data_IF_268810513676
#
_entry.id   IF_268810513676
#
_cell.length_a   1.000
_cell.length_b   1.000
_cell.length_c   1.000
_cell.angle_alpha   90.00
_cell.angle_beta   90.00
_cell.angle_gamma   90.00
#
_symmetry.space_group_name_H-M   'P 1'
#
loop_
_entity.id
_entity.type
_entity.pdbx_description
1 polymer ?
#
# COMPACT_ATOMS: atom_id res chain seq x y z
N UNK A 1 -4.34 -29.53 -33.25
CA UNK A 1 -4.95 -30.98 -32.06
C UNK A 1 -5.60 -29.65 -30.68
N UNK A 2 -6.75 -29.26 -31.13
CA UNK A 2 -7.35 -28.46 -30.31
C UNK A 2 -7.45 -29.60 -29.13
N UNK A 3 -7.55 -28.75 -27.51
CA UNK A 3 -7.87 -29.81 -26.59
C UNK A 3 -9.76 -29.99 -26.44
N UNK A 4 -9.47 -31.44 -26.69
CA UNK A 4 -10.79 -32.17 -26.37
C UNK A 4 -11.52 -31.54 -24.76
N UNK A 5 -12.20 -30.79 -24.76
CA UNK A 5 -12.82 -30.33 -23.43
C UNK A 5 -13.10 -32.11 -22.33
N UNK A 6 -12.72 -32.41 -21.50
CA UNK A 6 -12.42 -33.42 -20.78
C UNK A 6 -13.90 -33.42 -20.41
N UNK A 7 -15.35 -32.99 -20.78
CA UNK A 7 -16.44 -33.56 -20.62
C UNK A 7 -16.88 -34.42 -22.19
N UNK A 8 -15.98 -34.06 -23.47
CA UNK A 8 -16.30 -34.14 -24.68
C UNK A 8 -15.80 -36.41 -24.48
N UNK A 9 -14.90 -35.93 -23.80
CA UNK A 9 -14.11 -37.75 -23.69
C UNK A 9 -14.91 -38.25 -22.33
N UNK A 10 -15.56 -38.27 -21.41
CA UNK A 10 -16.58 -38.38 -20.58
C UNK A 10 -17.91 -39.16 -21.51
N UNK A 11 -18.45 -38.06 -22.10
CA UNK A 11 -19.57 -38.27 -23.14
C UNK A 11 -19.39 -39.33 -24.23
N UNK A 12 -18.34 -39.39 -25.03
CA UNK A 12 -17.75 -40.08 -25.84
C UNK A 12 -17.58 -41.72 -25.24
N UNK A 13 -17.09 -41.79 -24.02
CA UNK A 13 -17.16 -42.92 -23.18
C UNK A 13 -18.08 -43.68 -22.70
N UNK A 14 -19.05 -43.04 -21.87
CA UNK A 14 -20.43 -43.18 -21.80
C UNK A 14 -21.09 -43.73 -22.96
N UNK A 15 -20.82 -43.37 -23.94
CA UNK A 15 -21.81 -43.41 -25.45
C UNK A 15 -21.26 -44.53 -25.51
N UNK A 16 -19.85 -45.22 -25.82
CA UNK A 16 -19.46 -46.55 -26.01
C UNK A 16 -19.65 -48.01 -25.36
N UNK A 17 -19.96 -47.31 -24.11
CA UNK A 17 -20.16 -48.17 -23.02
C UNK A 17 -22.04 -48.18 -23.10
N UNK A 18 -22.51 -48.20 -23.50
CA UNK A 18 -24.32 -47.64 -23.29
C UNK A 18 -24.29 -48.56 -24.71
N UNK A 19 -23.54 -48.10 -25.77
CA UNK A 19 -24.01 -49.05 -27.21
C UNK A 19 -23.48 -50.64 -26.80
N UNK A 20 -22.35 -51.33 -26.07
CA UNK A 20 -22.09 -52.35 -25.76
C UNK A 20 -22.76 -52.80 -24.80
N UNK A 21 -24.01 -52.13 -24.17
CA UNK A 21 -25.09 -52.52 -22.73
C UNK A 21 -26.66 -52.40 -23.95
N UNK A 22 -26.76 -51.60 -25.16
CA UNK A 22 -27.66 -52.00 -26.15
C UNK A 22 -28.38 -53.18 -26.60
N UNK A 23 -26.44 -53.72 -26.79
CA UNK A 23 -26.40 -54.86 -27.65
C UNK A 23 -27.23 -56.20 -26.84
N UNK A 24 -27.82 -56.49 -25.51
CA UNK A 24 -27.87 -57.50 -24.84
C UNK A 24 -29.54 -56.90 -24.62
N UNK A 25 -30.29 -55.73 -24.56
CA UNK A 25 -31.23 -55.23 -23.64
C UNK A 25 -31.96 -54.54 -25.23
N UNK A 26 -32.87 -54.75 -25.62
CA UNK A 26 -33.58 -53.73 -26.73
C UNK A 26 -33.99 -52.70 -26.14
N UNK A 27 -35.07 -52.77 -24.80
CA UNK A 27 -34.94 -51.90 -24.00
C UNK A 27 -34.05 -49.95 -23.87
N UNK A 28 -32.85 -50.45 -24.16
CA UNK A 28 -31.87 -49.31 -24.11
C UNK A 28 -31.50 -49.30 -25.40
N UNK A 29 -31.78 -49.39 -26.30
CA UNK A 29 -31.74 -48.83 -28.33
C UNK A 29 -32.89 -47.33 -27.76
N UNK A 30 -33.58 -47.32 -27.37
CA UNK A 30 -34.63 -46.07 -27.41
C UNK A 30 -33.44 -44.93 -26.43
N UNK A 31 -33.35 -44.85 -25.56
CA UNK A 31 -32.37 -44.59 -24.54
C UNK A 31 -30.59 -43.50 -25.63
N UNK A 32 -30.37 -44.79 -26.11
CA UNK A 32 -29.29 -44.48 -26.94
C UNK A 32 -29.65 -43.88 -27.85
N UNK A 33 -30.69 -43.82 -28.42
CA UNK A 33 -31.21 -42.84 -30.19
C UNK A 33 -31.24 -41.74 -29.07
N UNK A 34 -32.27 -41.54 -28.06
CA UNK A 34 -32.00 -40.08 -26.77
C UNK A 34 -30.44 -39.33 -26.72
N UNK A 35 -29.74 -39.70 -26.31
CA UNK A 35 -28.25 -39.44 -26.02
C UNK A 35 -27.98 -39.63 -27.70
N UNK A 36 -28.04 -39.62 -28.52
CA UNK A 36 -27.56 -39.91 -29.38
C UNK A 36 -27.98 -38.39 -30.37
N UNK A 37 -29.25 -38.22 -30.53
CA UNK A 37 -30.39 -36.88 -30.59
C UNK A 37 -29.48 -35.73 -29.47
N UNK A 38 -29.52 -35.81 -28.68
CA UNK A 38 -28.64 -34.87 -27.85
C UNK A 38 -26.98 -34.67 -28.15
N UNK A 39 -26.52 -35.11 -28.42
CA UNK A 39 -25.06 -35.14 -29.33
C UNK A 39 -25.16 -34.46 -31.00
N UNK A 40 -26.11 -34.88 -31.60
CA UNK A 40 -26.72 -34.15 -32.48
C UNK A 40 -27.21 -32.58 -32.48
N UNK A 41 -27.94 -32.50 -31.73
CA UNK A 41 -28.37 -31.31 -31.07
C UNK A 41 -27.42 -30.23 -30.48
N UNK A 42 -26.27 -31.09 -29.85
CA UNK A 42 -25.06 -30.38 -29.67
C UNK A 42 -23.86 -30.30 -30.67
N UNK A 43 -24.30 -30.67 -31.70
CA UNK A 43 -22.96 -31.05 -32.69
C UNK A 43 -22.89 -29.23 -33.19
N UNK A 44 -21.55 -28.69 -33.11
CA UNK A 44 -21.49 -27.18 -33.78
C UNK A 44 -21.89 -26.52 -34.98
N UNK A 45 -22.28 -27.60 -36.11
CA UNK A 45 -22.42 -27.41 -37.10
C UNK A 45 -23.86 -26.60 -37.49
N UNK A 46 -23.95 -25.71 -37.30
CA UNK A 46 -25.57 -24.45 -37.35
C UNK A 46 -26.38 -24.80 -38.59
N UNK A 47 -26.69 -25.48 -39.16
CA UNK A 47 -27.98 -25.37 -40.29
C UNK A 47 -28.80 -27.01 -39.92
N UNK A 48 -30.00 -26.67 -38.86
CA UNK A 48 -30.67 -27.94 -38.59
C UNK A 48 -32.16 -27.65 -39.36
N UNK A 49 -32.47 -27.53 -41.03
CA UNK A 49 -33.41 -27.12 -41.17
C UNK A 49 -34.37 -28.70 -41.13
N UNK A 50 -35.20 -29.03 -40.22
CA UNK A 50 -35.81 -30.02 -39.58
C UNK A 50 -36.94 -30.27 -41.22
N UNK A 51 -36.61 -31.40 -41.63
CA UNK A 51 -37.52 -31.47 -42.64
C UNK A 51 -38.50 -32.75 -42.41
N UNK A 52 -39.49 -32.38 -43.05
CA UNK A 52 -41.15 -33.66 -42.92
C UNK A 52 -40.29 -35.09 -42.58
N UNK A 53 -39.77 -35.01 -43.37
CA UNK A 53 -39.11 -36.22 -43.33
C UNK A 53 -38.14 -37.03 -41.69
N UNK A 54 -36.90 -35.76 -41.68
CA UNK A 54 -37.03 -36.48 -40.36
C UNK A 54 -37.67 -36.53 -38.94
N UNK A 55 -39.01 -35.78 -38.68
CA UNK A 55 -40.06 -35.83 -37.99
C UNK A 55 -40.36 -37.54 -38.01
N UNK A 56 -40.39 -37.99 -39.16
CA UNK A 56 -40.64 -39.33 -39.61
C UNK A 56 -39.75 -40.76 -39.16
N UNK A 57 -38.21 -40.03 -39.07
CA UNK A 57 -37.25 -40.95 -38.73
C UNK A 57 -37.36 -41.40 -37.37
N UNK A 58 -37.63 -40.66 -36.63
CA UNK A 58 -37.57 -40.66 -35.05
C UNK A 58 -38.25 -41.33 -34.42
N UNK A 59 -39.50 -41.46 -34.72
CA UNK A 59 -40.31 -41.87 -34.69
C UNK A 59 -40.80 -43.45 -34.38
N UNK A 60 -40.79 -44.17 -33.30
CA UNK A 60 -40.81 -45.36 -32.87
C UNK A 60 -41.84 -45.75 -33.98
N UNK A 61 -41.76 -47.16 -34.78
CA UNK A 61 -42.68 -47.41 -36.32
C UNK A 61 -43.73 -47.86 -34.99
N UNK A 62 -43.96 -47.88 -34.41
CA UNK A 62 -45.75 -47.65 -33.62
C UNK A 62 -46.66 -46.77 -33.78
N UNK A 63 -45.97 -45.49 -33.78
CA UNK A 63 -46.64 -44.09 -33.88
C UNK A 63 -46.76 -43.09 -35.24
N UNK A 64 -47.00 -44.29 -36.25
CA UNK A 64 -46.51 -44.04 -37.78
C UNK A 64 -48.03 -43.22 -38.15
N UNK A 65 -49.18 -43.20 -37.12
CA UNK A 65 -50.25 -42.12 -37.30
C UNK A 65 -50.14 -41.17 -36.41
N UNK A 66 -49.61 -40.16 -36.86
CA UNK A 66 -49.50 -38.99 -36.15
C UNK A 66 -50.77 -38.15 -37.58
N UNK A 67 -51.74 -37.92 -36.73
CA UNK A 67 -53.02 -37.69 -37.25
C UNK A 67 -52.14 -35.86 -38.04
N UNK A 68 -52.75 -36.09 -38.99
CA UNK A 68 -52.29 -34.65 -39.75
C UNK A 68 -52.71 -33.89 -38.89
N UNK A 69 -53.86 -33.81 -38.56
CA UNK A 69 -54.14 -32.81 -37.20
C UNK A 69 -53.33 -32.42 -36.02
N UNK A 70 -52.77 -33.19 -35.76
CA UNK A 70 -51.49 -33.19 -34.59
C UNK A 70 -50.00 -32.93 -35.16
N UNK A 71 -49.51 -33.10 -36.29
CA UNK A 71 -48.59 -32.25 -36.77
C UNK A 71 -48.55 -31.10 -37.35
N UNK A 72 -50.22 -31.03 -37.64
CA UNK A 72 -49.84 -29.04 -38.09
C UNK A 72 -50.73 -28.92 -36.19
N UNK A 73 -50.53 -29.15 -35.90
CA UNK A 73 -50.84 -28.37 -34.23
C UNK A 73 -49.38 -28.49 -33.84
N UNK A 74 -48.40 -29.41 -34.03
CA UNK A 74 -47.11 -29.18 -33.49
C UNK A 74 -46.76 -28.42 -33.87
N UNK A 75 -46.44 -28.12 -35.43
CA UNK A 75 -45.82 -27.10 -36.50
C UNK A 75 -46.43 -25.89 -35.91
N UNK A 76 -47.90 -26.04 -35.56
CA UNK A 76 -48.26 -24.22 -35.29
C UNK A 76 -47.54 -23.98 -33.77
N UNK A 77 -47.50 -25.00 -32.90
CA UNK A 77 -46.92 -24.38 -31.44
C UNK A 77 -45.87 -24.44 -31.64
N UNK A 78 -44.70 -25.26 -32.46
CA UNK A 78 -43.36 -24.61 -32.97
C UNK A 78 -42.91 -23.76 -33.35
N UNK A 79 -43.78 -23.50 -34.80
CA UNK A 79 -44.09 -22.24 -35.20
C UNK A 79 -44.18 -20.74 -34.34
N UNK A 80 -45.40 -20.75 -33.06
CA UNK A 80 -45.34 -20.24 -32.41
C UNK A 80 -44.37 -19.50 -31.03
N UNK A 81 -43.60 -20.81 -30.80
CA UNK A 81 -42.75 -20.57 -30.11
C UNK A 81 -41.39 -20.02 -30.29
N UNK A 82 -41.29 -20.26 -31.87
CA UNK A 82 -40.33 -19.83 -32.27
C UNK A 82 -40.39 -18.08 -33.13
N UNK A 83 -41.87 -17.92 -33.08
CA UNK A 83 -41.93 -16.56 -32.70
C UNK A 83 -42.08 -15.67 -31.35
N UNK A 84 -42.53 -16.25 -30.53
CA UNK A 84 -42.46 -15.43 -29.35
C UNK A 84 -40.30 -15.13 -29.24
N UNK A 85 -40.00 -16.34 -29.28
CA UNK A 85 -38.48 -16.38 -29.04
C UNK A 85 -37.81 -15.58 -29.74
N UNK A 86 -38.51 -15.25 -31.06
CA UNK A 86 -37.91 -13.82 -32.66
C UNK A 86 -38.33 -12.31 -31.40
N UNK A 87 -39.22 -12.56 -31.11
CA UNK A 87 -39.56 -11.20 -30.93
C UNK A 87 -39.09 -10.92 -29.30
N UNK A 88 -38.87 -11.73 -28.27
CA UNK A 88 -37.70 -11.68 -27.07
C UNK A 88 -36.41 -10.99 -27.67
N UNK A 89 -36.00 -11.56 -29.15
CA UNK A 89 -34.59 -11.30 -29.45
C UNK A 89 -34.22 -10.16 -30.05
N UNK A 90 -35.09 -9.50 -31.01
CA UNK A 90 -35.13 -8.51 -31.85
C UNK A 90 -36.25 -7.21 -31.43
N UNK A 91 -37.20 -7.68 -30.16
CA UNK A 91 -37.95 -6.38 -29.18
C UNK A 91 -39.12 -6.07 -30.44
N UNK A 92 -40.31 -5.38 -29.86
CA UNK A 92 -41.57 -5.40 -30.60
C UNK A 92 -41.18 -4.30 -31.63
N UNK A 93 -40.10 -3.98 -32.39
CA UNK A 93 -39.79 -3.00 -33.33
C UNK A 93 -39.27 -3.35 -34.33
N UNK A 94 -39.35 -4.87 -34.95
CA UNK A 94 -39.19 -5.35 -35.92
C UNK A 94 -40.26 -6.15 -36.30
N UNK A 95 -41.68 -5.99 -36.93
CA UNK A 95 -42.30 -5.86 -37.78
C UNK A 95 -42.50 -6.13 -39.38
N UNK A 96 -40.64 -6.99 -39.75
CA UNK A 96 -40.74 -7.20 -41.31
C UNK A 96 -40.26 -8.05 -41.58
N UNK A 97 -41.56 -9.05 -42.21
CA UNK A 97 -41.78 -9.47 -43.26
C UNK A 97 -41.20 -11.42 -43.41
N UNK A 98 -41.78 -11.63 -42.70
CA UNK A 98 -41.84 -13.15 -43.11
C UNK A 98 -41.67 -14.06 -43.41
N UNK A 99 -39.88 -13.90 -43.95
CA UNK A 99 -39.26 -15.09 -44.66
C UNK A 99 -37.53 -15.15 -44.30
N UNK A 100 -37.23 -14.05 -44.14
CA UNK A 100 -35.57 -14.01 -43.78
C UNK A 100 -35.58 -14.14 -42.10
N UNK A 101 -36.34 -13.85 -41.12
CA UNK A 101 -36.19 -13.82 -39.90
C UNK A 101 -35.43 -15.12 -39.39
N UNK A 102 -36.27 -16.19 -40.00
CA UNK A 102 -35.71 -17.80 -40.20
C UNK A 102 -33.81 -17.73 -39.88
N UNK A 103 -33.60 -16.91 -40.97
CA UNK A 103 -32.21 -16.84 -41.00
C UNK A 103 -31.24 -15.77 -40.70
N UNK A 104 -31.88 -14.89 -40.08
CA UNK A 104 -31.25 -13.79 -39.27
C UNK A 104 -31.45 -14.00 -37.78
N UNK A 105 -32.09 -14.82 -37.70
CA UNK A 105 -32.20 -15.25 -36.15
C UNK A 105 -30.98 -16.09 -35.91
N UNK A 106 -30.53 -17.03 -35.94
CA UNK A 106 -28.83 -17.58 -35.84
C UNK A 106 -27.57 -16.69 -35.99
N UNK A 107 -27.76 -15.50 -36.97
CA UNK A 107 -27.10 -14.81 -37.03
C UNK A 107 -26.97 -13.04 -35.60
N UNK A 108 -28.11 -13.34 -35.32
CA UNK A 108 -28.48 -11.95 -33.90
C UNK A 108 -28.20 -12.63 -32.85
N UNK A 109 -28.52 -14.21 -32.49
CA UNK A 109 -28.25 -14.92 -31.21
C UNK A 109 -26.38 -14.95 -31.58
N UNK A 110 -25.92 -15.34 -32.75
CA UNK A 110 -24.01 -15.23 -31.95
C UNK A 110 -23.67 -14.42 -31.92
N UNK A 111 -24.45 -13.24 -32.50
CA UNK A 111 -24.04 -11.80 -32.64
C UNK A 111 -24.30 -11.56 -30.64
N UNK A 112 -25.07 -11.67 -30.28
CA UNK A 112 -25.48 -11.76 -28.88
C UNK A 112 -24.61 -12.46 -27.78
N UNK A 113 -24.38 -13.84 -28.65
CA UNK A 113 -23.98 -14.43 -27.64
C UNK A 113 -21.73 -13.98 -27.88
N UNK A 114 -21.65 -13.41 -28.65
CA UNK A 114 -20.23 -12.61 -28.90
C UNK A 114 -20.18 -11.44 -28.09
N UNK A 115 -21.25 -10.61 -28.07
CA UNK A 115 -21.54 -9.54 -26.59
C UNK A 115 -21.44 -9.69 -25.49
N UNK A 116 -21.80 -10.70 -24.71
CA UNK A 116 -22.07 -12.07 -23.92
C UNK A 116 -20.74 -11.65 -23.17
N UNK A 117 -19.89 -12.69 -24.41
CA UNK A 117 -18.53 -13.32 -24.08
C UNK A 117 -18.01 -12.06 -23.97
N UNK A 118 -17.81 -11.24 -24.79
CA UNK A 118 -16.39 -10.08 -24.26
C UNK A 118 -17.37 -8.53 -23.29
N UNK A 119 -18.98 -9.21 -22.97
CA UNK A 119 -18.90 -8.61 -21.45
C UNK A 119 -18.21 -9.26 -20.22
N UNK A 120 -18.13 -10.91 -20.45
CA UNK A 120 -17.80 -11.53 -19.25
C UNK A 120 -15.72 -11.02 -19.37
N UNK A 121 -15.60 -11.20 -20.37
CA UNK A 121 -14.30 -10.47 -20.73
C UNK A 121 -13.56 -9.52 -20.00
N UNK A 122 -14.76 -8.24 -19.86
CA UNK A 122 -14.28 -6.93 -19.40
C UNK A 122 -14.48 -7.38 -17.99
N UNK A 123 -15.77 -7.80 -17.64
CA UNK A 123 -15.83 -8.01 -16.34
C UNK A 123 -14.94 -8.63 -15.86
N UNK A 124 -14.61 -9.82 -15.98
CA UNK A 124 -13.17 -10.40 -15.71
C UNK A 124 -12.22 -9.57 -15.47
N UNK A 125 -11.83 -8.85 -16.33
CA UNK A 125 -10.69 -7.82 -16.37
C UNK A 125 -10.76 -6.86 -15.27
N UNK A 126 -12.29 -6.34 -15.22
CA UNK A 126 -12.47 -5.32 -14.25
C UNK A 126 -12.38 -5.55 -12.64
N UNK A 127 -12.74 -7.50 -12.65
CA UNK A 127 -12.66 -7.86 -11.06
C UNK A 127 -11.23 -8.11 -10.86
N UNK A 128 -10.09 -8.35 -12.15
CA UNK A 128 -8.53 -8.54 -11.69
C UNK A 128 -8.04 -7.24 -11.35
N UNK A 129 -8.36 -6.30 -11.60
CA UNK A 129 -7.98 -4.63 -11.67
C UNK A 129 -8.36 -4.44 -10.17
N UNK A 130 -10.04 -4.33 -9.33
CA UNK A 130 -10.07 -4.40 -8.41
C UNK A 130 -9.50 -5.04 -7.47
N UNK A 131 -9.55 -6.28 -7.46
CA UNK A 131 -8.64 -7.36 -6.89
C UNK A 131 -7.68 -7.02 -6.47
N UNK A 132 -6.49 -6.38 -7.38
CA UNK A 132 -5.21 -6.00 -7.43
C UNK A 132 -5.21 -4.28 -6.68
N UNK A 133 -5.88 -3.46 -7.00
CA UNK A 133 -6.50 -2.14 -6.27
C UNK A 133 -6.57 -2.34 -4.63
N UNK A 134 -7.55 -3.06 -4.44
CA UNK A 134 -7.13 -3.67 -3.05
C UNK A 134 -6.69 -4.16 -2.29
N UNK A 135 -5.47 -5.46 -2.62
CA UNK A 135 -4.41 -5.68 -2.50
C UNK A 135 -3.60 -4.61 -1.94
N UNK A 136 -3.07 -3.29 -3.46
CA UNK A 136 -2.38 -2.25 -2.97
C UNK A 136 -2.79 -1.58 -1.82
N UNK A 137 -3.69 -1.51 -1.49
CA UNK A 137 -4.46 -0.55 -0.32
C UNK A 137 -3.88 -1.27 0.83
N UNK A 138 -4.91 -2.50 0.81
CA UNK A 138 -4.02 -3.44 2.18
C UNK A 138 -3.05 -3.44 2.47
N UNK A 139 -2.03 -3.53 0.99
CA UNK A 139 -0.11 -3.25 1.67
C UNK A 139 -0.51 -1.97 2.04
N UNK A 140 -0.41 -0.59 1.90
CA UNK A 140 -0.20 0.84 1.98
C UNK A 140 -0.44 1.01 3.14
N UNK A 141 -1.75 0.29 4.03
CA UNK A 141 -2.37 0.23 5.25
C UNK A 141 -1.13 -0.43 6.15
N UNK A 142 -0.55 -1.18 5.70
CA UNK A 142 0.15 -2.42 6.79
C UNK A 142 1.42 -1.16 6.62
N UNK A 143 1.73 -0.42 5.73
CA UNK A 143 2.81 0.11 5.99
C UNK A 143 3.10 1.30 6.72
N UNK A 144 1.54 2.01 6.82
CA UNK A 144 1.05 3.55 7.50
C UNK A 144 1.22 2.54 8.64
N UNK A 145 0.35 1.86 8.84
CA UNK A 145 0.38 1.08 10.53
C UNK A 145 1.50 0.76 11.23
N UNK A 146 2.47 -0.20 10.36
CA UNK A 146 3.99 0.16 10.96
C UNK A 146 4.54 1.45 11.28
N UNK A 147 3.96 2.55 9.97
CA UNK A 147 5.32 3.99 10.18
C UNK A 147 5.01 4.58 11.62
N UNK A 148 3.59 4.40 11.48
CA UNK A 148 2.66 4.80 12.40
C UNK A 148 3.00 4.33 13.99
N UNK A 149 2.81 3.04 13.98
CA UNK A 149 3.76 2.35 15.53
C UNK A 149 5.29 2.50 15.50
N UNK A 150 5.89 2.53 14.39
CA UNK A 150 7.34 3.29 14.85
C UNK A 150 7.29 4.32 15.22
N UNK A 151 6.63 5.48 14.75
CA UNK A 151 6.99 6.70 15.40
C UNK A 151 6.28 6.98 16.60
N UNK A 152 4.97 6.53 16.90
CA UNK A 152 4.39 6.62 18.25
C UNK A 152 5.42 5.56 19.55
N UNK A 153 6.36 4.59 19.11
CA UNK A 153 7.14 3.39 20.15
C UNK A 153 8.58 4.30 20.30
N UNK A 154 9.10 5.05 18.98
CA UNK A 154 10.52 5.62 18.99
C UNK A 154 10.58 6.72 19.37
N UNK A 155 9.93 7.74 18.70
CA UNK A 155 9.74 9.01 18.28
C UNK A 155 9.53 9.97 19.37
N UNK A 156 8.07 9.33 19.93
CA UNK A 156 7.27 10.18 20.72
C UNK A 156 7.90 10.05 22.70
N UNK A 157 8.58 9.43 22.45
CA UNK A 157 9.68 8.90 24.01
C UNK A 157 10.39 9.86 23.86
N UNK A 158 11.04 9.85 23.11
CA UNK A 158 12.35 11.05 22.39
C UNK A 158 12.15 12.33 23.03
N UNK A 159 11.00 12.31 22.16
CA UNK A 159 10.75 13.93 22.20
C UNK A 159 10.13 14.25 23.99
N UNK A 160 9.59 13.10 24.41
CA UNK A 160 8.84 13.83 25.59
C UNK A 160 10.19 13.96 27.01
N UNK A 161 11.31 13.01 26.31
CA UNK A 161 12.38 12.92 27.48
C UNK A 161 13.08 14.48 27.29
N UNK A 162 13.43 15.03 25.97
CA UNK A 162 13.82 16.38 25.72
C UNK A 162 13.12 17.20 26.66
N UNK A 163 11.83 17.04 26.31
CA UNK A 163 10.55 18.13 26.71
C UNK A 163 10.78 18.23 28.43
N UNK A 164 10.59 16.57 28.91
CA UNK A 164 11.13 16.72 30.60
C UNK A 164 12.38 17.11 30.65
N UNK A 165 13.49 17.35 30.56
CA UNK A 165 14.56 17.64 30.47
C UNK A 165 14.57 19.22 30.24
N UNK A 166 14.25 19.84 29.17
CA UNK A 166 13.82 21.20 29.01
C UNK A 166 13.27 21.55 30.13
N UNK A 167 12.01 21.27 30.60
CA UNK A 167 11.23 21.64 31.81
C UNK A 167 11.80 21.81 33.22
N UNK A 168 12.49 20.62 33.32
CA UNK A 168 14.02 20.42 34.17
C UNK A 168 14.88 21.43 34.32
N UNK A 169 15.25 22.20 33.28
CA UNK A 169 16.41 23.20 33.53
C UNK A 169 15.59 24.46 33.39
N UNK A 170 14.60 24.57 33.03
CA UNK A 170 13.43 26.15 33.15
C UNK A 170 13.80 25.72 35.06
N UNK A 171 13.08 25.07 35.41
CA UNK A 171 12.85 24.90 37.03
C UNK A 171 14.48 24.88 37.71
N UNK A 172 15.26 24.75 37.63
CA UNK A 172 16.25 24.46 38.41
C UNK A 172 17.12 26.39 38.14
N UNK A 173 16.84 26.64 36.61
CA UNK A 173 16.90 28.15 36.60
C UNK A 173 16.12 29.04 37.15
N UNK A 174 15.15 28.90 37.48
CA UNK A 174 13.89 29.57 38.76
C UNK A 174 14.86 29.34 39.95
N UNK A 175 14.64 28.32 40.34
CA UNK A 175 15.18 28.21 41.53
C UNK A 175 16.81 28.82 41.77
N UNK A 176 17.43 28.26 40.89
CA UNK A 176 18.82 29.47 40.83
C UNK A 176 19.03 30.68 41.07
N UNK A 177 17.50 31.39 40.32
CA UNK A 177 17.58 32.66 40.03
C UNK A 177 17.06 33.00 41.53
N UNK A 178 15.57 32.46 42.12
CA UNK A 178 15.32 32.62 43.59
C UNK A 178 16.42 32.72 44.59
N UNK A 179 17.32 31.47 44.73
CA UNK A 179 18.52 31.24 45.54
C UNK A 179 19.43 32.88 45.10
N UNK A 180 19.35 33.41 44.17
CA UNK A 180 20.58 34.32 44.14
C UNK A 180 19.70 35.91 44.71
N UNK A 181 18.42 35.37 44.29
CA UNK A 181 17.31 37.15 44.79
C UNK A 181 17.71 37.19 46.38
N UNK A 182 17.42 35.71 47.10
CA UNK A 182 17.57 35.04 48.82
C UNK A 182 18.74 35.85 48.91
N UNK A 183 19.77 35.47 48.62
CA UNK A 183 20.60 35.98 48.76
C UNK A 183 21.19 37.68 48.28
N UNK A 184 21.09 37.92 47.45
CA UNK A 184 20.76 39.94 47.66
C UNK A 184 20.25 40.27 48.79
N UNK A 185 18.95 39.75 48.57
CA UNK A 185 18.00 40.03 49.95
C UNK A 185 18.90 39.90 51.16
N UNK A 186 19.54 39.06 51.43
CA UNK A 186 19.81 38.76 52.91
C UNK A 186 21.18 39.55 52.95
N UNK A 187 22.19 39.59 52.12
CA UNK A 187 23.26 40.53 51.78
C UNK A 187 23.02 41.90 52.23
N UNK A 188 21.60 42.50 51.22
CA UNK A 188 21.21 43.90 51.54
C UNK A 188 20.44 43.90 52.95
N UNK A 189 19.75 42.86 53.79
CA UNK A 189 19.51 43.23 54.95
C UNK A 189 20.81 43.18 56.42
N UNK A 190 21.82 41.97 55.63
CA UNK A 190 22.93 42.67 56.59
C UNK A 190 24.00 44.14 56.21
N UNK A 191 23.25 44.68 55.23
CA UNK A 191 24.04 45.52 54.84
C UNK A 191 23.79 46.81 55.52
N UNK A 192 22.38 47.02 55.99
CA UNK A 192 21.31 47.60 56.35
C UNK A 192 20.94 47.60 57.75
N UNK A 193 21.01 46.42 58.40
CA UNK A 193 20.88 46.07 59.80
C UNK A 193 22.43 46.13 60.64
N UNK A 194 23.25 45.75 59.85
CA UNK A 194 24.94 45.55 60.55
C UNK A 194 25.50 46.35 61.12
N UNK A 195 25.41 47.47 60.16
CA UNK A 195 26.25 49.08 60.17
C UNK A 195 26.38 49.75 61.98
N UNK A 196 25.67 48.73 62.71
CA UNK A 196 25.36 49.10 64.40
C UNK A 196 26.12 48.63 65.30
N UNK A 197 27.13 47.59 64.86
CA UNK A 197 27.73 46.59 66.20
C UNK A 197 29.42 47.32 66.56
N UNK A 198 30.11 47.77 65.91
CA UNK A 198 31.24 48.30 66.25
C UNK A 198 31.88 50.20 65.70
N UNK A 199 30.60 51.30 65.94
CA UNK A 199 30.18 52.31 65.87
C UNK A 199 30.52 53.13 67.18
N UNK A 200 31.99 53.53 66.93
CA UNK A 200 32.41 54.52 68.14
C UNK A 200 30.88 55.74 68.45
N UNK A 201 30.71 56.05 69.78
CA UNK A 201 29.48 56.69 70.47
C UNK A 201 30.03 58.00 69.75
N UNK A 202 29.29 58.60 68.54
CA UNK A 202 29.44 59.84 68.68
C UNK A 202 29.62 60.41 66.60
N UNK A 203 29.86 58.93 65.75
CA UNK A 203 29.81 59.52 64.11
C UNK A 203 28.66 58.31 63.72
N UNK A 204 27.65 58.64 63.75
CA UNK A 204 26.53 58.10 63.14
C UNK A 204 26.70 58.16 61.79
N UNK A 205 26.93 57.50 61.13
CA UNK A 205 27.21 57.09 59.74
C UNK A 205 26.05 56.38 59.20
N UNK A 206 25.00 57.74 58.74
CA UNK A 206 23.83 57.66 58.15
C UNK A 206 23.48 56.38 57.24
N UNK A 207 22.17 55.62 57.33
CA UNK A 207 22.13 54.67 56.23
C UNK A 207 22.18 55.05 54.90
N UNK A 208 22.33 56.44 54.14
CA UNK A 208 22.22 56.75 53.06
C UNK A 208 23.60 57.00 52.49
N UNK A 209 24.90 56.99 53.20
CA UNK A 209 26.17 56.75 53.40
C UNK A 209 26.64 55.50 53.01
N UNK A 210 25.77 54.50 53.65
CA UNK A 210 25.84 52.88 53.65
C UNK A 210 25.53 52.82 52.16
N UNK A 211 24.26 53.18 51.58
CA UNK A 211 23.33 52.58 50.56
C UNK A 211 24.33 53.32 49.34
N UNK A 212 25.16 54.62 49.41
CA UNK A 212 25.59 55.02 48.50
C UNK A 212 27.31 54.40 48.42
N UNK A 213 27.96 54.08 49.47
CA UNK A 213 28.67 52.79 49.31
C UNK A 213 28.25 51.40 48.52
N UNK A 214 27.35 50.93 48.40
CA UNK A 214 26.68 50.23 48.71
C UNK A 214 26.30 49.93 47.01
N UNK A 215 25.96 50.98 46.88
CA UNK A 215 25.83 50.99 45.01
C UNK A 215 27.04 51.60 44.17
N UNK A 216 28.04 52.44 44.86
CA UNK A 216 29.86 52.12 44.68
C UNK A 216 29.98 50.71 44.05
N UNK A 217 30.22 49.77 45.22
CA UNK A 217 30.35 48.79 45.14
C UNK A 217 29.73 47.99 43.94
N UNK A 218 28.57 47.62 43.89
CA UNK A 218 27.64 47.23 42.94
C UNK A 218 27.82 47.67 41.94
N UNK A 219 28.54 49.06 41.56
CA UNK A 219 28.40 49.13 40.09
C UNK A 219 29.66 49.00 39.57
N UNK A 220 30.87 49.09 40.68
CA UNK A 220 32.31 48.17 40.21
C UNK A 220 32.14 47.15 39.84
N UNK A 221 31.41 46.30 40.93
CA UNK A 221 30.93 44.72 40.01
C UNK A 221 30.19 44.57 38.72
N UNK A 222 29.34 45.24 38.67
CA UNK A 222 29.02 45.45 37.18
C UNK A 222 29.63 45.95 35.96
N UNK A 223 30.92 46.40 36.22
CA UNK A 223 31.40 46.80 35.57
C UNK A 223 32.58 45.78 35.39
N UNK A 224 33.14 45.23 36.25
CA UNK A 224 34.01 43.92 36.50
C UNK A 224 33.04 42.79 35.68
N UNK A 225 31.96 42.68 35.61
CA UNK A 225 30.96 41.16 35.13
C UNK A 225 31.05 41.68 33.58
N UNK A 226 30.74 43.02 33.35
CA UNK A 226 30.68 43.69 32.01
C UNK A 226 32.10 43.50 30.95
N UNK A 227 32.80 43.86 31.64
CA UNK A 227 34.25 43.47 30.94
C UNK A 227 35.11 41.47 30.83
N UNK A 228 34.17 40.65 31.90
CA UNK A 228 34.59 39.57 32.17
C UNK A 228 33.07 38.39 30.61
N UNK A 229 32.35 39.42 30.35
CA UNK A 229 31.05 38.97 29.64
C UNK A 229 32.03 39.37 28.02
N UNK A 230 32.81 40.39 27.96
CA UNK A 230 33.08 40.79 26.70
C UNK A 230 34.40 39.82 25.98
N UNK A 231 35.34 39.58 27.57
CA UNK A 231 36.46 38.24 27.20
C UNK A 231 36.03 36.93 26.76
N UNK A 232 34.83 36.90 27.60
CA UNK A 232 33.94 35.26 26.90
C UNK A 232 33.37 35.60 25.82
N UNK A 233 33.10 36.46 25.75
CA UNK A 233 32.25 36.52 23.73
C UNK A 233 33.52 36.44 22.88
N UNK A 234 34.76 37.32 23.18
CA UNK A 234 35.56 37.49 22.38
C UNK A 234 35.75 35.21 22.28
N UNK A 235 36.38 35.03 23.37
CA UNK A 235 36.73 33.59 23.34
C UNK A 235 35.76 32.50 22.35
N UNK A 236 34.52 33.12 22.69
CA UNK A 236 33.11 32.36 21.86
C UNK A 236 33.55 32.54 20.44
N UNK A 237 33.25 33.56 20.22
CA UNK A 237 33.89 34.26 18.96
C UNK A 237 35.28 33.21 18.41
N UNK A 238 36.19 33.03 18.55
CA UNK A 238 37.72 32.46 18.81
C UNK A 238 37.28 30.58 18.26
N UNK A 239 36.44 30.60 19.52
CA UNK A 239 36.09 28.80 18.96
C UNK A 239 34.77 29.16 17.71
N UNK A 240 33.73 29.82 17.78
CA UNK A 240 32.71 29.82 16.37
C UNK A 240 33.30 30.14 15.28
N UNK A 241 35.09 30.56 15.09
CA UNK A 241 35.99 30.56 13.45
C UNK A 241 36.35 29.45 13.55
N UNK A 242 36.91 28.46 14.27
CA UNK A 242 37.76 27.32 14.96
C UNK A 242 36.61 26.25 14.24
N UNK A 243 35.35 26.07 14.51
CA UNK A 243 34.10 25.75 14.47
C UNK A 243 33.83 25.44 12.57
N UNK A 244 33.78 27.32 12.33
CA UNK A 244 33.38 27.35 10.80
C UNK A 244 34.15 26.83 10.05
N UNK A 245 35.62 26.90 10.36
CA UNK A 245 36.91 26.17 9.56
C UNK A 245 36.55 24.68 9.51
N UNK A 246 36.52 24.23 10.52
CA UNK A 246 35.97 22.92 10.33
C UNK A 246 35.09 21.98 9.86
N UNK A 247 33.38 23.00 9.86
CA UNK A 247 32.54 22.73 8.94
C UNK A 247 32.67 23.53 7.73
N UNK A 248 33.28 24.56 7.11
CA UNK A 248 33.04 24.94 5.80
C UNK A 248 34.45 24.29 5.18
N UNK A 249 33.70 22.68 4.69
CA UNK A 249 34.53 21.82 3.85
C UNK A 249 35.94 22.21 3.10
N UNK A 250 36.66 23.30 3.11
CA UNK A 250 37.47 23.80 2.18
C UNK A 250 38.77 23.71 3.53
N UNK A 251 38.84 23.21 4.44
CA UNK A 251 40.01 22.91 5.56
C UNK A 251 40.54 21.68 5.55
N UNK A 252 42.06 22.13 5.28
CA UNK A 252 43.50 21.24 5.07
C UNK A 252 43.28 19.97 6.12
N UNK A 253 42.51 20.42 7.00
CA UNK A 253 41.97 18.75 8.08
C UNK A 253 41.44 17.37 7.09
N UNK A 254 40.61 17.98 6.55
CA UNK A 254 40.31 16.78 5.72
C UNK A 254 40.90 16.28 4.54
N UNK A 255 41.69 16.95 4.00
CA UNK A 255 43.06 16.70 3.08
C UNK A 255 43.67 15.85 3.50
N UNK A 256 44.74 16.25 5.61
CA UNK A 256 45.01 15.24 5.93
C UNK A 256 44.69 13.80 6.78
N UNK A 257 43.47 14.07 6.90
CA UNK A 257 42.41 12.97 6.96
C UNK A 257 42.90 11.70 5.78
N UNK A 258 42.60 12.17 4.77
CA UNK A 258 41.94 11.91 2.94
C UNK A 258 43.76 11.46 2.87
N UNK A 259 44.72 12.08 3.36
CA UNK A 259 46.22 11.56 2.82
C UNK A 259 47.25 10.35 3.79
N UNK A 260 46.35 10.30 5.34
CA UNK A 260 46.18 9.40 6.21
C UNK A 260 46.15 8.52 5.74
N UNK A 261 44.64 8.19 5.71
CA UNK A 261 43.98 6.76 5.05
C UNK A 261 44.36 6.16 4.08
N UNK A 262 44.35 7.32 3.11
CA UNK A 262 45.70 6.96 1.61
C UNK A 262 46.77 6.02 2.11
N UNK A 263 48.00 6.56 2.93
CA UNK A 263 48.81 6.32 3.36
C UNK A 263 49.32 4.77 4.04
N UNK A 264 47.78 4.70 5.11
CA UNK A 264 47.42 3.72 5.74
C UNK A 264 47.30 2.18 4.87
N UNK A 265 46.28 2.60 3.74
CA UNK A 265 45.83 2.00 2.69
C UNK A 265 47.39 1.15 2.18
N UNK A 266 47.51 2.17 0.97
CA UNK A 266 48.96 2.25 0.93
C UNK A 266 50.01 0.92 1.73
N UNK A 267 50.05 1.31 3.07
CA UNK A 267 50.98 0.45 4.13
C UNK A 267 50.40 -0.82 4.01
N UNK A 268 48.86 -0.79 4.15
CA UNK A 268 48.79 -2.50 4.30
C UNK A 268 48.83 -2.82 2.49
N UNK A 269 48.62 -2.43 2.06
CA UNK A 269 48.86 -3.36 0.47
C UNK A 269 50.41 -4.08 0.65
N UNK A 270 51.57 -3.03 0.85
CA UNK A 270 52.62 -3.18 0.85
C UNK A 270 52.80 -4.20 1.66
N UNK A 271 52.31 -4.25 3.09
CA UNK A 271 52.27 -5.46 3.94
C UNK A 271 51.67 -6.51 3.62
N UNK A 272 50.57 -6.71 2.87
CA UNK A 272 49.94 -7.79 2.01
C UNK A 272 51.24 -8.31 0.82
N UNK A 273 51.33 -7.54 0.27
CA UNK A 273 52.41 -7.70 -0.57
C UNK A 273 54.13 -8.37 -0.45
N UNK A 274 54.65 -8.03 0.81
CA UNK A 274 55.78 -8.24 1.55
C UNK A 274 55.24 -9.37 1.92
N UNK A 275 53.90 -9.75 2.74
CA UNK A 275 53.60 -10.92 3.07
C UNK A 275 53.39 -12.28 1.99
N UNK A 276 53.01 -11.86 0.44
CA UNK A 276 53.03 -12.70 -0.41
C UNK A 276 54.50 -12.90 -1.10
N UNK A 277 55.33 -12.31 -0.94
CA UNK A 277 56.50 -12.02 -1.34
C UNK A 277 57.47 -13.10 -0.47
N UNK A 278 57.05 -13.66 0.92
CA UNK A 278 57.25 -14.55 2.09
C UNK A 278 57.99 -13.73 3.00
N UNK A 279 57.71 -12.65 3.37
CA UNK A 279 58.02 -11.60 4.06
C UNK A 279 57.26 -11.95 5.45
N UNK A 280 57.55 -12.38 6.35
CA UNK A 280 57.03 -12.69 7.68
C UNK A 280 57.59 -11.74 8.55
N UNK A 281 57.35 -10.90 8.79
CA UNK A 281 57.88 -9.67 9.20
C UNK A 281 58.09 -9.60 11.14
N UNK A 282 58.89 -10.45 11.47
CA UNK A 282 59.48 -10.06 12.83
C UNK A 282 60.05 -8.78 13.03
#
# INVERSE_FOLDING_TARGET
MEPRSLENIYTELYLELLKSLATEDPGLEDLLTDISLGNLLNSADGTIVLRQEDLTAYGTPTRRHLDSSTSQKLLTEVNNTLEIISTLFHGENHRAKDNSLNKSLPDSIECFTAEIISMEEQRAAHKDIVEALVQQINEAQGQYDGAVKTAILEVLPKYNQARAASIDLIAATIEASLQRLNLIRGQSQRAFYNHHANAIPGESKSVSQAIARAYEALKEEEKYLAAEAQTLDHQLQEYDTLLQLVDSGTSGYKQIIEDWAKTKRETDECRKDLRRLGWTGD
#
